data_IF_404009692150
#
_entry.id   IF_404009692150
#
_cell.length_a   1.000
_cell.length_b   1.000
_cell.length_c   1.000
_cell.angle_alpha   90.00
_cell.angle_beta   90.00
_cell.angle_gamma   90.00
#
_symmetry.space_group_name_H-M   'P 1'
#
loop_
_entity.id
_entity.type
_entity.pdbx_description
1 polymer ?
#
# COMPACT_ATOMS: atom_id res chain seq x y z
N UNK A 1 2.68 -18.21 -12.76
CA UNK A 1 2.47 -17.16 -11.08
C UNK A 1 3.44 -16.29 -11.57
N UNK A 2 2.58 -14.99 -12.03
CA UNK A 2 3.05 -13.28 -12.36
C UNK A 2 3.06 -12.56 -11.49
N UNK A 3 4.18 -12.57 -10.44
CA UNK A 3 4.10 -11.07 -9.50
C UNK A 3 4.16 -9.76 -10.26
N UNK A 4 2.96 -8.67 -10.24
CA UNK A 4 2.78 -7.70 -10.47
C UNK A 4 3.63 -6.65 -9.60
N UNK A 5 4.03 -5.85 -10.22
CA UNK A 5 4.77 -5.01 -9.41
C UNK A 5 3.77 -3.54 -8.57
N UNK A 6 3.77 -3.71 -7.31
CA UNK A 6 3.08 -2.60 -6.76
C UNK A 6 4.02 -1.76 -6.50
N UNK A 7 3.42 -0.14 -6.98
CA UNK A 7 3.93 1.26 -6.82
C UNK A 7 3.16 1.98 -6.29
N UNK A 8 4.04 2.99 -5.47
CA UNK A 8 3.29 4.27 -4.72
C UNK A 8 3.97 5.42 -4.94
N UNK A 9 3.33 6.56 -4.79
CA UNK A 9 4.17 7.95 -4.79
C UNK A 9 3.82 8.59 -3.84
N UNK A 10 4.71 9.58 -3.48
CA UNK A 10 3.94 10.89 -2.57
C UNK A 10 3.88 11.90 -3.24
N UNK A 11 2.79 12.45 -3.45
CA UNK A 11 2.51 13.65 -4.45
C UNK A 11 3.38 14.92 -4.14
N UNK A 12 3.16 14.68 -2.74
CA UNK A 12 4.24 16.43 -1.85
C UNK A 12 5.23 16.12 -2.21
N UNK A 13 6.39 14.73 -2.32
CA UNK A 13 8.00 15.27 -2.65
C UNK A 13 7.95 14.21 -3.67
N UNK A 14 7.57 13.72 -4.77
CA UNK A 14 8.30 12.98 -6.00
C UNK A 14 8.42 11.38 -5.08
N UNK A 15 8.72 11.13 -4.14
CA UNK A 15 8.96 9.78 -3.69
C UNK A 15 8.39 8.95 -4.26
N UNK A 16 9.28 7.78 -4.33
CA UNK A 16 8.51 6.34 -5.49
C UNK A 16 9.49 5.48 -4.65
N UNK A 17 8.21 4.44 -4.39
CA UNK A 17 8.58 3.05 -4.15
C UNK A 17 7.88 1.83 -4.27
N UNK A 18 8.41 0.65 -5.03
CA UNK A 18 8.42 -0.41 -5.64
C UNK A 18 8.29 -1.54 -4.64
N UNK A 19 7.44 -2.40 -4.73
CA UNK A 19 7.49 -3.70 -4.25
C UNK A 19 6.79 -4.61 -4.73
N UNK A 20 8.03 -5.95 -4.85
CA UNK A 20 8.06 -6.91 -5.69
C UNK A 20 8.05 -8.35 -5.00
N UNK A 21 7.09 -8.53 -5.53
CA UNK A 21 6.37 -9.89 -4.81
C UNK A 21 6.65 -11.33 -5.94
N UNK A 22 6.96 -12.72 -5.37
CA UNK A 22 6.67 -13.33 -6.49
C UNK A 22 5.11 -14.12 -6.20
N UNK A 23 4.01 -13.97 -4.96
CA UNK A 23 2.87 -14.35 -5.13
C UNK A 23 2.19 -13.09 -4.63
N UNK A 24 0.57 -13.52 -4.71
CA UNK A 24 0.04 -12.11 -4.34
C UNK A 24 -0.82 -12.36 -3.06
N UNK A 25 -1.03 -12.00 -2.11
CA UNK A 25 -1.72 -12.10 -0.61
C UNK A 25 -1.97 -10.96 -0.33
N UNK A 26 -2.96 -11.12 0.70
CA UNK A 26 -3.13 -10.35 1.90
C UNK A 26 -2.40 -10.19 2.45
N UNK A 27 -1.54 -10.43 3.05
CA UNK A 27 0.16 -10.36 3.75
C UNK A 27 1.15 -9.38 3.40
N UNK A 28 1.21 -9.98 2.08
CA UNK A 28 1.93 -8.77 1.40
C UNK A 28 1.30 -7.25 1.71
N UNK A 29 -0.03 -7.21 0.80
CA UNK A 29 -0.70 -5.87 0.93
C UNK A 29 -0.76 -5.15 2.24
N UNK A 30 -1.03 -6.01 3.23
CA UNK A 30 -0.71 -5.65 4.54
C UNK A 30 0.96 -5.13 5.18
N UNK A 31 1.57 -5.74 4.09
CA UNK A 31 3.32 -5.05 4.99
C UNK A 31 3.85 -3.93 3.77
N UNK A 32 2.74 -3.80 2.56
CA UNK A 32 3.38 -2.88 1.61
C UNK A 32 2.60 -1.36 2.50
N UNK A 33 0.81 -1.61 3.34
CA UNK A 33 0.39 -0.84 3.58
C UNK A 33 1.20 -0.43 4.62
N UNK A 34 1.57 -0.93 5.52
CA UNK A 34 2.64 -0.59 6.61
C UNK A 34 3.76 0.26 6.22
N UNK A 35 4.60 -0.10 4.64
CA UNK A 35 5.86 0.91 4.04
C UNK A 35 4.85 2.19 4.02
N UNK A 36 3.91 2.08 3.34
CA UNK A 36 3.23 3.70 3.52
C UNK A 36 2.54 4.41 4.26
N UNK A 37 2.39 3.74 5.38
CA UNK A 37 2.07 4.18 6.66
C UNK A 37 2.88 4.74 7.78
N UNK A 38 4.01 4.00 7.51
CA UNK A 38 5.67 4.12 8.33
C UNK A 38 6.12 5.47 7.57
N UNK A 39 6.02 5.38 6.27
CA UNK A 39 6.61 6.98 5.16
C UNK A 39 5.31 8.24 5.31
N UNK A 40 4.40 7.57 5.67
CA UNK A 40 3.70 8.93 6.11
C UNK A 40 3.86 9.77 6.90
N UNK A 41 4.56 10.84 7.27
CA UNK A 41 4.46 11.93 7.77
C UNK A 41 3.57 12.32 9.22
N UNK A 42 3.82 12.47 10.44
CA UNK A 42 2.87 13.20 10.78
C UNK A 42 1.45 13.98 10.59
N UNK A 43 0.52 14.34 10.56
CA UNK A 43 -0.43 15.02 10.37
C UNK A 43 -0.52 14.75 8.32
N UNK A 44 -0.34 13.92 8.13
CA UNK A 44 -0.63 13.77 6.99
C UNK A 44 -1.18 12.44 6.77
N UNK A 45 -2.35 12.50 5.55
CA UNK A 45 -2.82 11.07 5.37
C UNK A 45 -2.46 10.60 4.28
N UNK A 46 -2.78 9.77 3.63
CA UNK A 46 -2.51 8.68 2.33
C UNK A 46 -3.43 7.88 2.04
N UNK A 47 -3.68 8.04 0.47
CA UNK A 47 -5.27 7.40 0.14
C UNK A 47 -4.20 6.74 -0.86
N UNK A 48 -4.71 5.42 -0.45
CA UNK A 48 -4.26 3.90 -1.38
C UNK A 48 -6.02 3.67 -2.37
N UNK A 49 -5.46 4.07 -3.89
CA UNK A 49 -5.84 3.75 -5.10
C UNK A 49 -5.48 2.33 -5.85
N UNK A 50 -6.42 1.35 -5.35
CA UNK A 50 -6.01 -0.52 -6.00
C UNK A 50 -6.79 -0.38 -7.41
N UNK A 51 -6.33 -0.76 -8.06
CA UNK A 51 -7.27 -1.03 -9.58
C UNK A 51 -6.94 -2.79 -9.97
N UNK A 52 -8.46 -3.28 -9.68
CA UNK A 52 -8.53 -4.61 -9.94
C UNK A 52 -7.91 -6.14 -9.48
N UNK A 53 -8.17 -5.45 -7.75
CA UNK A 53 -7.40 -6.72 -6.86
C UNK A 53 -9.00 -6.84 -5.91
N UNK A 54 -9.89 -7.46 -6.55
CA UNK A 54 -10.91 -8.61 -5.91
C UNK A 54 -10.85 -9.01 -4.90
N UNK A 55 -9.49 -9.47 -4.40
CA UNK A 55 -9.26 -9.82 -3.07
C UNK A 55 -8.96 -9.37 -1.92
N UNK A 56 -8.65 -7.79 -1.96
CA UNK A 56 -8.50 -6.72 -1.38
C UNK A 56 -9.93 -6.69 -0.83
N UNK A 57 -10.33 -6.63 0.31
CA UNK A 57 -11.14 -6.53 1.18
C UNK A 57 -10.79 -5.28 2.38
N UNK A 58 -11.97 -4.27 2.65
CA UNK A 58 -11.65 -3.18 3.76
C UNK A 58 -10.80 -3.43 4.88
N UNK A 59 -10.72 -4.45 5.37
CA UNK A 59 -10.37 -5.12 6.99
C UNK A 59 -8.69 -4.99 6.83
N UNK A 60 -8.39 -4.58 5.55
CA UNK A 60 -6.59 -5.06 5.45
C UNK A 60 -6.18 -3.41 6.25
N UNK A 61 -6.75 -2.52 5.76
CA UNK A 61 -6.29 -1.40 6.18
C UNK A 61 -6.72 -1.10 7.81
N UNK A 62 -7.40 -1.76 8.49
CA UNK A 62 -8.18 -1.11 10.13
C UNK A 62 -7.00 -1.13 10.94
N UNK A 63 -5.59 -1.85 10.68
CA UNK A 63 -4.73 -1.45 11.71
C UNK A 63 -4.25 -0.17 11.32
N UNK A 64 -4.30 0.61 10.32
CA UNK A 64 -3.56 1.67 10.13
C UNK A 64 -3.95 2.72 10.52
N UNK A 65 -3.96 3.75 11.15
CA UNK A 65 -4.77 4.76 11.61
C UNK A 65 -4.89 6.04 10.63
N UNK A 66 -3.64 6.31 9.57
CA UNK A 66 -3.31 7.05 8.76
C UNK A 66 -3.78 6.43 6.85
N UNK A 67 -4.34 5.45 7.13
CA UNK A 67 -5.07 5.02 5.60
C UNK A 67 -6.41 4.64 5.78
N UNK A 68 -7.08 5.07 4.35
CA UNK A 68 -8.25 4.83 4.31
C UNK A 68 -8.74 4.76 3.01
#
# INVERSE_FOLDING_TARGET
MWGLPDGYVCPATGDTEAFISPNVSKDIMRQQLFQISHKTKPERHALVVVNGAGWLTNDIADDFKNLR
#
